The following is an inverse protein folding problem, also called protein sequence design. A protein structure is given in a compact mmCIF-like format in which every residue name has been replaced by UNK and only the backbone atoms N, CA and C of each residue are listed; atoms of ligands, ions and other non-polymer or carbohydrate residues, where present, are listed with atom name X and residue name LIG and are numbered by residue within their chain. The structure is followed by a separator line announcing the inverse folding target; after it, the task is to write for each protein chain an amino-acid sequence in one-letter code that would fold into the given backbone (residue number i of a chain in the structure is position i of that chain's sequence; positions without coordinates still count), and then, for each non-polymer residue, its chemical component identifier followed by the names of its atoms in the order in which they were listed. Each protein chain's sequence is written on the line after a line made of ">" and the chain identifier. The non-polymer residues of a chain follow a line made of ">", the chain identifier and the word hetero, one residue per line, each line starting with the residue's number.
data_IF_773858621508
#
_entry.id   IF_773858621508
#
_cell.length_a   1.000
_cell.length_b   1.000
_cell.length_c   1.000
_cell.angle_alpha   90.00
_cell.angle_beta   90.00
_cell.angle_gamma   90.00
#
_symmetry.space_group_name_H-M   'P 1'
#
loop_
_entity.id
_entity.type
_entity.pdbx_description
1 polymer ?
#
# COMPACT_ATOMS: atom_id res chain seq x y z
N UNK A 1 5.21 20.03 1.86
CA UNK A 1 4.44 19.21 0.64
C UNK A 1 3.14 18.87 1.44
N UNK A 2 1.75 18.42 0.59
CA UNK A 2 0.80 18.19 0.70
C UNK A 2 0.76 16.51 1.28
N UNK A 3 0.65 16.16 2.32
CA UNK A 3 0.30 15.00 3.14
C UNK A 3 -0.52 14.16 2.31
N UNK A 4 -1.75 14.41 1.14
CA UNK A 4 -2.11 13.76 0.27
C UNK A 4 -1.06 13.89 -1.07
N UNK A 5 -0.70 14.30 -1.14
CA UNK A 5 0.52 14.24 -2.49
C UNK A 5 1.60 13.40 -2.24
N UNK A 6 2.45 13.21 -1.02
CA UNK A 6 2.82 12.22 -0.26
C UNK A 6 2.19 11.02 -0.20
N UNK A 7 1.06 10.74 -0.04
CA UNK A 7 0.00 9.69 0.06
C UNK A 7 0.22 8.88 -1.17
N UNK A 8 -0.35 9.85 -2.18
CA UNK A 8 -0.73 9.63 -3.21
C UNK A 8 0.86 8.94 -4.38
N UNK A 9 1.60 9.39 -4.37
CA UNK A 9 3.02 9.13 -4.63
C UNK A 9 3.34 7.58 -4.17
N UNK A 10 3.16 7.18 -2.81
CA UNK A 10 3.77 5.96 -2.17
C UNK A 10 2.11 5.13 -2.84
N UNK A 11 1.01 5.74 -2.84
CA UNK A 11 0.46 4.53 -2.62
C UNK A 11 0.10 4.20 -4.93
N UNK A 12 0.79 4.96 -5.83
CA UNK A 12 1.23 4.68 -7.04
C UNK A 12 2.46 3.70 -7.12
N UNK A 13 3.25 3.98 -6.42
CA UNK A 13 4.37 3.36 -6.08
C UNK A 13 4.07 1.61 -5.86
N UNK A 14 3.26 1.42 -5.13
CA UNK A 14 2.41 -0.29 -3.95
C UNK A 14 2.11 -0.72 -5.23
N UNK A 15 1.09 0.14 -6.63
CA UNK A 15 0.65 -0.51 -7.52
C UNK A 15 1.51 -0.65 -8.93
N UNK A 16 3.04 -0.43 -8.78
CA UNK A 16 3.81 0.16 -10.21
C UNK A 16 4.17 -1.26 -10.49
N UNK A 17 4.45 -2.65 -9.94
CA UNK A 17 4.89 -4.11 -9.66
C UNK A 17 3.47 -4.48 -10.71
N UNK A 18 2.16 -4.37 -10.77
CA UNK A 18 1.02 -5.04 -11.25
C UNK A 18 1.28 -5.15 -12.88
N UNK A 19 1.20 -6.47 -13.27
CA UNK A 19 0.86 -6.43 -14.41
C UNK A 19 -0.11 -7.11 -15.00
N UNK A 20 -1.26 -6.93 -15.81
CA UNK A 20 -0.62 -6.25 -16.97
C UNK A 20 -0.58 -4.96 -17.40
N UNK A 21 0.01 -4.50 -18.24
CA UNK A 21 0.32 -2.70 -18.27
C UNK A 21 -1.44 -2.23 -18.38
N UNK A 22 -2.10 -2.98 -18.76
CA UNK A 22 -3.41 -2.13 -18.88
C UNK A 22 -4.23 -2.10 -17.65
N UNK A 23 -4.06 -3.15 -16.85
CA UNK A 23 -4.73 -3.16 -15.69
C UNK A 23 -3.74 -2.24 -14.43
N UNK A 24 -3.00 -2.27 -14.65
CA UNK A 24 -1.72 -1.09 -14.23
C UNK A 24 -2.28 0.35 -14.42
N UNK A 25 -2.59 0.43 -15.48
CA UNK A 25 -3.38 1.69 -16.23
C UNK A 25 -4.57 2.05 -15.70
N UNK A 26 -5.41 1.27 -15.54
CA UNK A 26 -6.54 1.50 -14.86
C UNK A 26 -6.21 2.02 -13.14
N UNK A 27 -5.53 1.12 -12.56
CA UNK A 27 -4.97 1.73 -11.15
C UNK A 27 -4.74 2.65 -10.82
N UNK A 28 -3.50 3.19 -12.04
CA UNK A 28 -2.85 4.54 -11.68
C UNK A 28 -3.84 5.51 -12.15
N UNK A 29 -5.05 5.45 -12.99
CA UNK A 29 -6.00 6.30 -13.41
C UNK A 29 -6.47 6.75 -12.08
N UNK A 30 -6.93 5.91 -11.54
CA UNK A 30 -7.93 5.75 -10.14
C UNK A 30 -7.26 6.68 -9.10
N UNK A 31 -6.43 5.98 -9.14
CA UNK A 31 -5.24 6.75 -7.90
C UNK A 31 -4.71 8.33 -8.31
N UNK A 32 -4.94 8.45 -9.39
CA UNK A 32 -4.75 10.18 -9.52
C UNK A 32 -6.40 11.13 -9.18
N UNK A 33 -7.47 10.41 -9.62
CA UNK A 33 -8.58 11.22 -9.78
C UNK A 33 -9.03 11.10 -8.06
N UNK A 34 -8.94 10.08 -7.46
CA UNK A 34 -9.61 9.61 -6.19
C UNK A 34 -9.35 10.59 -5.19
N UNK A 35 -9.77 10.67 -3.95
CA UNK A 35 -9.58 11.53 -3.04
C UNK A 35 -8.67 10.85 -1.96
N UNK A 36 -7.87 11.44 -1.72
CA UNK A 36 -6.60 10.69 -0.37
C UNK A 36 -7.00 10.79 1.02
N UNK A 37 -8.51 11.26 1.39
CA UNK A 37 -8.93 11.50 2.25
C UNK A 37 -8.86 10.61 3.41
N UNK A 38 -8.98 9.29 3.30
CA UNK A 38 -9.18 8.00 3.91
C UNK A 38 -7.80 7.90 4.38
N UNK A 39 -6.92 7.76 3.93
CA UNK A 39 -4.83 7.80 3.75
C UNK A 39 -4.80 8.55 4.61
N UNK A 40 -5.34 10.06 4.61
CA UNK A 40 -4.78 11.80 4.96
C UNK A 40 -5.50 11.34 7.07
N UNK A 41 -6.59 10.75 6.64
CA UNK A 41 -7.38 10.54 8.23
C UNK A 41 -6.40 10.06 9.26
N UNK A 42 -5.78 8.69 8.31
CA UNK A 42 -5.12 7.99 9.13
C UNK A 42 -3.38 8.95 10.04
N UNK A 43 -2.78 9.51 8.91
CA UNK A 43 -2.26 10.39 9.47
C UNK A 43 -2.39 11.33 10.25
N UNK A 44 -3.39 12.28 10.03
CA UNK A 44 -3.66 13.48 11.24
C UNK A 44 -4.07 12.94 12.45
N UNK A 45 -4.81 11.58 12.49
CA UNK A 45 -5.74 11.04 13.53
C UNK A 45 -4.08 10.48 14.78
N UNK A 46 -3.04 10.03 13.43
CA UNK A 46 -1.66 9.37 14.56
C UNK A 46 -1.19 10.91 15.10
N UNK A 47 -0.66 11.90 14.25
CA UNK A 47 -0.15 12.96 14.54
C UNK A 47 -0.96 14.26 15.18
N UNK A 48 -2.45 13.90 15.54
CA UNK A 48 -3.16 14.76 16.50
C UNK A 48 -3.24 14.17 17.54
N UNK A 49 -2.61 12.59 17.59
CA UNK A 49 -2.52 12.39 19.30
C UNK A 49 -1.07 12.62 19.76
N UNK A 50 -0.10 12.49 18.92
CA UNK A 50 1.58 12.34 18.89
C UNK A 50 1.92 13.27 17.80
N UNK A 51 2.05 14.74 17.98
CA UNK A 51 3.27 15.56 17.36
C UNK A 51 4.33 14.93 16.79
N UNK A 52 5.06 14.39 17.93
CA UNK A 52 6.47 13.94 17.86
C UNK A 52 6.67 12.09 16.83
N UNK A 53 5.77 11.90 16.22
CA UNK A 53 5.59 10.78 15.05
C UNK A 53 5.78 10.94 13.93
N UNK A 54 6.66 10.63 13.43
CA UNK A 54 7.01 10.77 12.30
C UNK A 54 6.19 10.31 11.21
N UNK A 55 5.97 11.10 10.12
CA UNK A 55 4.82 10.55 9.19
C UNK A 55 5.37 9.47 8.24
N UNK A 56 6.86 9.37 7.65
CA UNK A 56 6.67 8.46 7.20
C UNK A 56 7.14 7.00 7.42
N UNK A 57 7.05 6.19 8.28
CA UNK A 57 6.77 5.15 9.22
C UNK A 57 5.26 4.76 8.94
N UNK A 58 4.42 5.86 8.96
CA UNK A 58 2.62 5.73 8.83
C UNK A 58 2.45 5.49 7.29
N UNK A 59 3.29 5.83 6.41
CA UNK A 59 2.96 6.31 4.91
C UNK A 59 2.67 5.12 4.87
N UNK A 60 2.81 3.47 4.78
CA UNK A 60 2.11 2.51 4.46
C UNK A 60 0.67 1.79 5.20
N UNK A 61 0.90 2.23 5.84
CA UNK A 61 -0.82 1.95 6.80
C UNK A 61 -1.47 2.92 6.35
N UNK A 62 -1.10 4.12 5.72
CA UNK A 62 -1.64 5.12 5.62
C UNK A 62 -2.44 5.10 4.28
N UNK A 63 -1.76 4.13 3.30
CA UNK A 63 -1.29 3.35 2.28
C UNK A 63 -2.55 2.52 1.93
N UNK A 64 -1.76 1.62 2.95
CA UNK A 64 -2.98 0.05 2.98
C UNK A 64 -4.36 0.50 3.35
N UNK A 65 -4.52 1.38 4.04
CA UNK A 65 -6.24 1.85 4.50
C UNK A 65 -6.81 2.66 2.99
N UNK A 66 -5.94 3.61 2.20
CA UNK A 66 -6.49 3.90 1.07
C UNK A 66 -6.84 3.50 -0.26
N UNK A 67 -5.51 2.09 -0.57
CA UNK A 67 -6.02 0.87 -1.45
C UNK A 67 -7.19 0.26 -1.30
N UNK A 68 -7.56 -0.42 0.30
CA UNK A 68 -8.63 -1.08 1.19
C UNK A 68 -9.71 -0.07 0.63
N UNK A 69 -9.75 0.89 0.60
CA UNK A 69 -11.51 2.15 0.76
C UNK A 69 -11.60 2.44 -0.58
N UNK A 70 -10.89 2.81 -1.28
CA UNK A 70 -10.94 2.81 -2.87
C UNK A 70 -10.92 1.54 -3.29
N UNK A 71 -10.19 0.00 -2.84
CA UNK A 71 -11.13 -0.81 -3.98
C UNK A 71 -12.66 -1.44 -3.37
N UNK A 72 -12.99 -1.39 -2.61
CA UNK A 72 -14.06 -1.33 -1.56
C UNK A 72 -15.49 -0.63 -2.20
N UNK A 73 -14.84 0.96 -2.63
CA UNK A 73 -15.38 1.80 -2.86
C UNK A 73 -15.97 1.55 -4.58
N UNK A 74 -15.10 1.05 -5.34
CA UNK A 74 -15.29 0.61 -6.71
C UNK A 74 -15.91 -0.60 -7.02
N UNK A 75 -15.95 -1.61 -5.74
CA UNK A 75 -16.50 -2.70 -5.87
C UNK A 75 -18.13 -2.79 -5.47
N UNK A 76 -18.38 -1.90 -4.76
CA UNK A 76 -19.81 -1.08 -4.73
C UNK A 76 -20.44 -0.44 -5.94
N UNK A 77 -19.41 0.69 -6.49
CA UNK A 77 -19.90 1.16 -7.61
C UNK A 77 -20.25 0.04 -8.95
N UNK A 78 -19.48 -0.76 -8.84
CA UNK A 78 -19.44 -1.94 -10.05
C UNK A 78 -21.26 -2.35 -9.60
N UNK A 79 -21.20 -2.91 -8.43
CA UNK A 79 -22.18 -3.58 -7.91
C UNK A 79 -23.21 -3.29 -8.20
N UNK A 80 -23.50 -1.83 -8.24
CA UNK A 80 -24.92 -0.71 -8.33
C UNK A 80 -25.32 -0.78 -10.05
N UNK A 81 -23.92 -0.30 -10.90
CA UNK A 81 -23.55 -0.17 -12.49
C UNK A 81 -24.24 -1.44 -13.02
N UNK A 82 -23.19 -2.25 -12.71
CA UNK A 82 -23.61 -3.45 -13.21
C UNK A 82 -22.93 -3.51 -14.84
N UNK A 83 -21.68 -2.70 -15.14
CA UNK A 83 -21.42 -2.51 -16.44
C UNK A 83 -20.90 -3.30 -17.01
N UNK A 84 -20.90 -4.78 -16.64
CA UNK A 84 -20.74 -6.21 -18.02
C UNK A 84 -22.51 -6.29 -18.40
N UNK A 85 -22.94 -5.74 -18.21
CA UNK A 85 -24.42 -6.16 -18.68
C UNK A 85 -24.89 -5.49 -19.95
N UNK A 86 -24.17 -4.36 -20.57
CA UNK A 86 -25.00 -3.84 -21.64
C UNK A 86 -23.65 -3.10 -22.89
N UNK A 87 -22.13 -4.13 -22.28
CA UNK A 87 -20.85 -4.14 -23.01
C UNK A 87 -21.25 -5.12 -24.50
N UNK A 88 -20.26 -4.78 -25.14
CA UNK A 88 -20.13 -6.27 -26.12
C UNK A 88 -19.11 -6.96 -26.00
N UNK A 89 -18.73 -8.51 -26.03
CA UNK A 89 -17.80 -9.21 -25.58
C UNK A 89 -16.66 -8.82 -25.58
N UNK A 90 -16.08 -8.32 -27.02
CA UNK A 90 -14.72 -7.50 -27.37
C UNK A 90 -14.38 -6.28 -26.15
N UNK A 91 -15.14 -5.96 -25.21
CA UNK A 91 -14.74 -4.71 -24.16
C UNK A 91 -14.48 -5.46 -22.48
N UNK A 92 -13.28 -4.95 -22.56
CA UNK A 92 -12.65 -5.83 -21.21
C UNK A 92 -12.47 -4.79 -20.36
N UNK A 93 -13.22 -3.46 -20.33
CA UNK A 93 -13.01 -2.23 -19.30
C UNK A 93 -13.69 -2.56 -17.70
N UNK A 94 -14.76 -2.84 -17.81
CA UNK A 94 -15.74 -3.50 -16.92
C UNK A 94 -14.79 -5.11 -16.04
N UNK A 95 -14.28 -5.89 -16.88
CA UNK A 95 -13.73 -6.64 -16.03
C UNK A 95 -12.44 -6.27 -15.66
N UNK A 96 -11.34 -5.18 -16.08
CA UNK A 96 -10.50 -4.57 -15.83
C UNK A 96 -10.62 -3.64 -14.43
N UNK A 97 -11.65 -3.45 -14.31
CA UNK A 97 -12.25 -2.46 -13.05
C UNK A 97 -12.72 -3.67 -12.01
N UNK A 98 -13.36 -4.34 -12.19
CA UNK A 98 -13.30 -5.95 -11.01
C UNK A 98 -11.79 -6.17 -10.65
N UNK A 99 -11.03 -6.44 -11.61
CA UNK A 99 -9.62 -6.97 -11.32
C UNK A 99 -9.03 -5.61 -10.65
N UNK A 100 -9.04 -4.35 -11.10
CA UNK A 100 -8.98 -3.22 -9.98
C UNK A 100 -9.20 -2.92 -8.47
N UNK A 101 -10.69 -3.56 -8.67
CA UNK A 101 -10.88 -3.38 -7.43
C UNK A 101 -10.43 -4.52 -6.59
N UNK A 102 -10.17 -5.77 -6.93
CA UNK A 102 -9.67 -7.06 -5.88
C UNK A 102 -7.59 -6.57 -5.77
N UNK A 103 -7.28 -6.11 -6.53
CA UNK A 103 -5.97 -5.80 -6.31
C UNK A 103 -5.92 -4.81 -5.38
N UNK A 104 -6.74 -3.62 -5.80
CA UNK A 104 -6.97 -2.62 -4.79
C UNK A 104 -6.92 -2.93 -3.21
N UNK A 105 -7.88 -4.08 -2.36
CA UNK A 105 -8.26 -4.55 -1.66
C UNK A 105 -7.23 -5.50 -1.25
N UNK A 106 -6.53 -6.32 -1.84
CA UNK A 106 -5.69 -7.30 -1.71
C UNK A 106 -4.11 -6.65 -1.35
N UNK A 107 -4.02 -5.50 -2.33
CA UNK A 107 -2.33 -5.18 -1.92
C UNK A 107 -2.40 -4.34 -1.01
N UNK A 108 -3.86 -3.39 -0.23
CA UNK A 108 -3.67 -2.89 0.98
C UNK A 108 -3.95 -3.49 1.95
N UNK A 109 -4.28 -4.78 1.92
CA UNK A 109 -4.37 -5.74 3.07
C UNK A 109 -2.85 -6.47 3.14
N UNK A 110 -2.35 -6.52 2.07
CA UNK A 110 -0.32 -7.48 1.97
C UNK A 110 0.06 -6.28 2.96
N UNK A 111 -0.06 -4.55 2.14
CA UNK A 111 0.53 -3.93 2.83
C UNK A 111 0.83 -3.87 4.57
N UNK A 112 -0.75 -3.58 4.89
CA UNK A 112 -0.76 -3.61 6.19
C UNK A 112 -0.40 -5.07 6.88
N UNK A 113 -0.89 -6.30 6.28
CA UNK A 113 0.08 -7.48 7.56
C UNK A 113 1.55 -7.07 7.26
N UNK A 114 2.14 -6.62 6.56
CA UNK A 114 3.39 -6.36 6.83
C UNK A 114 4.01 -5.06 7.82
N UNK A 115 2.92 -4.74 8.35
CA UNK A 115 3.37 -2.92 9.77
C UNK A 115 3.61 -4.33 10.25
N UNK A 116 4.79 -3.17 10.73
CA UNK A 116 5.07 -4.19 12.23
C UNK A 116 3.83 -3.96 13.56
N UNK A 117 3.29 -4.61 14.09
CA UNK A 117 2.61 -3.80 15.18
C UNK A 117 2.98 -2.80 15.75
N UNK A 118 3.06 -1.27 16.41
CA UNK A 118 3.47 -0.53 16.89
C UNK A 118 4.01 -1.12 18.25
N UNK A 119 5.37 -1.69 18.34
CA UNK A 119 6.03 -2.13 19.46
C UNK A 119 6.74 -3.73 19.37
N UNK A 120 7.95 -2.86 18.32
CA UNK A 120 9.41 -3.86 18.43
C UNK A 120 9.83 -3.60 17.25
N UNK A 121 11.12 -2.73 17.59
CA UNK A 121 11.84 -2.25 16.61
C UNK A 121 12.35 -3.43 16.02
N UNK A 122 12.30 -3.44 14.49
CA UNK A 122 13.29 -4.23 13.58
C UNK A 122 14.94 -3.94 14.32
N UNK A 123 14.96 -5.35 15.08
CA UNK A 123 16.96 -5.75 14.75
C UNK A 123 17.44 -5.73 13.76
N UNK A 124 18.05 -4.94 13.40
CA UNK A 124 19.49 -4.78 12.25
C UNK A 124 19.67 -6.27 11.72
N UNK A 125 18.41 -6.39 10.09
CA UNK A 125 19.02 -7.31 9.26
C UNK A 125 20.20 -7.19 8.48
N UNK A 126 21.43 -6.75 8.96
CA UNK A 126 23.10 -6.34 8.93
C UNK A 126 24.33 -6.35 9.97
N UNK A 127 24.49 -7.94 10.75
CA UNK A 127 25.25 -7.88 11.17
C UNK A 127 25.82 -9.55 11.51
N UNK A 128 26.11 -10.03 10.29
CA UNK A 128 27.18 -10.86 9.81
C UNK A 128 28.75 -10.49 10.26
N UNK A 129 28.97 -10.40 11.53
CA UNK A 129 30.31 -10.41 11.93
C UNK A 129 31.08 -11.29 12.12
N UNK A 130 32.54 -11.72 11.25
CA UNK A 130 33.54 -13.01 11.13
C UNK A 130 33.70 -13.02 12.61
N UNK A 131 33.50 -14.28 12.69
CA UNK A 131 34.08 -14.98 13.35
C UNK A 131 35.82 -14.47 13.69
N UNK A 132 35.45 -14.13 14.30
CA UNK A 132 37.46 -13.70 15.20
C UNK A 132 37.77 -15.04 15.69
N UNK A 133 39.23 -15.43 15.01
CA UNK A 133 40.56 -16.44 15.04
C UNK A 133 40.21 -16.88 16.68
N UNK A 134 40.13 -18.15 16.42
CA UNK A 134 40.45 -18.59 18.19
C UNK A 134 42.39 -19.07 17.80
N UNK A 135 43.35 -17.61 19.07
CA UNK A 135 43.85 -18.62 18.97
C UNK A 135 44.30 -19.32 20.28
N UNK A 136 44.85 -20.10 20.77
CA UNK A 136 44.97 -20.91 21.60
C UNK A 136 45.96 -20.41 22.79
N UNK A 137 45.65 -20.55 24.06
CA UNK A 137 46.60 -19.78 25.47
C UNK A 137 47.68 -20.28 25.54
N UNK A 138 48.91 -19.69 25.63
CA UNK A 138 50.20 -19.80 25.78
C UNK A 138 50.04 -20.80 27.43
N UNK A 139 51.17 -21.31 27.24
CA UNK A 139 51.52 -21.95 28.32
C UNK A 139 52.30 -21.53 29.49
N UNK A 140 52.48 -21.40 30.55
CA UNK A 140 53.56 -20.77 31.49
C UNK A 140 54.53 -22.27 31.70
#
# INVERSE_FOLDING_TARGET
>A
MDTAARARAAARETVADIEPPALRAVLLDRLETTSMAPGVLVLVSATGRDSSVAIEPLLDRAVGVQLIYEGLRLTRSLAHEEPWTDVDDTEIDADLDILAADVLVSRGFSLLATTEAFGGGRRDRTGLRPRSDDSPPDRD
#
